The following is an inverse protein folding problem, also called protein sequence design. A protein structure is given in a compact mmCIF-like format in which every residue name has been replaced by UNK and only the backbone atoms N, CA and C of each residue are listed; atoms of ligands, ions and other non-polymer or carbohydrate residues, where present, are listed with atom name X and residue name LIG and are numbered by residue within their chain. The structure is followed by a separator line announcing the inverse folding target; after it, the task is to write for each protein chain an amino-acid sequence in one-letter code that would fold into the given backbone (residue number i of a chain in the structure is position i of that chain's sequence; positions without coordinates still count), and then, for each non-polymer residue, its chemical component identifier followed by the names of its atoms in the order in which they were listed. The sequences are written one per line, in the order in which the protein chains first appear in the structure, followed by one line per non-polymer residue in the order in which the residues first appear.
data_IF_362031065491
#
_entry.id   IF_362031065491
#
_cell.length_a   1.000
_cell.length_b   1.000
_cell.length_c   1.000
_cell.angle_alpha   90.00
_cell.angle_beta   90.00
_cell.angle_gamma   90.00
#
_symmetry.space_group_name_H-M   'P 1'
#
loop_
_entity.id
_entity.type
_entity.pdbx_description
1 polymer ?
#
# COMPACT_ATOMS: atom_id res chain seq x y z
N UNK A 1 -9.35 -64.05 -55.22
CA UNK A 1 -8.46 -63.11 -54.06
C UNK A 1 -8.72 -61.84 -54.20
N UNK A 2 -9.05 -61.33 -52.81
CA UNK A 2 -9.45 -60.30 -52.59
C UNK A 2 -8.92 -59.63 -51.17
N UNK A 3 -8.16 -59.32 -50.95
CA UNK A 3 -7.35 -58.73 -50.05
C UNK A 3 -8.10 -57.36 -49.29
N UNK A 4 -8.82 -57.48 -48.03
CA UNK A 4 -9.05 -56.28 -47.27
C UNK A 4 -7.79 -55.61 -46.67
N UNK A 5 -7.25 -54.19 -47.23
CA UNK A 5 -6.25 -53.19 -46.09
C UNK A 5 -7.55 -52.44 -45.47
N UNK A 6 -6.86 -52.86 -44.04
CA UNK A 6 -7.72 -52.03 -43.02
C UNK A 6 -6.62 -50.69 -42.81
N UNK A 7 -7.28 -49.68 -42.63
CA UNK A 7 -6.45 -48.24 -42.47
C UNK A 7 -7.06 -48.22 -41.14
N UNK A 8 -5.93 -47.97 -40.03
CA UNK A 8 -6.15 -48.06 -38.90
C UNK A 8 -5.92 -46.56 -38.58
N UNK A 9 -6.93 -45.51 -38.18
CA UNK A 9 -7.36 -44.44 -37.87
C UNK A 9 -6.48 -44.04 -36.32
N UNK A 10 -5.24 -43.43 -36.49
CA UNK A 10 -4.75 -43.28 -34.96
C UNK A 10 -5.42 -42.54 -34.82
N UNK A 11 -6.09 -41.83 -33.44
CA UNK A 11 -6.53 -40.83 -33.24
C UNK A 11 -5.72 -40.26 -31.94
N UNK A 12 -4.81 -39.56 -32.79
CA UNK A 12 -3.86 -38.07 -31.47
C UNK A 12 -5.03 -37.36 -30.69
N UNK A 13 -4.59 -37.65 -29.11
CA UNK A 13 -5.50 -37.32 -28.00
C UNK A 13 -4.51 -36.28 -27.73
N UNK A 14 -4.56 -34.71 -28.41
CA UNK A 14 -3.85 -33.47 -27.20
C UNK A 14 -4.12 -33.46 -25.90
N UNK A 15 -3.61 -33.75 -25.04
CA UNK A 15 -3.76 -33.06 -23.94
C UNK A 15 -3.22 -31.52 -23.21
N UNK A 16 -4.09 -30.93 -23.39
CA UNK A 16 -4.00 -29.47 -23.17
C UNK A 16 -4.09 -29.24 -21.57
N UNK A 17 -2.72 -29.56 -21.16
CA UNK A 17 -2.21 -29.03 -19.69
C UNK A 17 -2.35 -27.47 -19.67
N UNK A 18 -3.62 -27.27 -19.26
CA UNK A 18 -3.58 -25.60 -18.55
C UNK A 18 -2.71 -25.78 -17.42
N UNK A 19 -1.51 -25.00 -18.27
CA UNK A 19 -0.78 -24.49 -16.65
C UNK A 19 -1.59 -23.31 -15.86
N UNK A 20 -2.33 -23.46 -15.22
CA UNK A 20 -2.91 -22.60 -13.99
C UNK A 20 -1.25 -22.02 -13.58
N UNK A 21 -1.23 -20.43 -13.84
CA UNK A 21 -0.74 -19.81 -13.38
C UNK A 21 -0.92 -19.10 -12.52
N UNK A 22 -0.42 -20.38 -10.70
CA UNK A 22 -0.17 -19.69 -9.68
C UNK A 22 0.25 -18.22 -9.75
N UNK A 23 -0.55 -17.09 -9.48
CA UNK A 23 -0.10 -15.64 -9.33
C UNK A 23 0.91 -15.89 -8.23
N UNK A 24 2.06 -16.42 -7.30
CA UNK A 24 2.55 -15.92 -6.22
C UNK A 24 2.63 -14.61 -5.94
N UNK A 25 1.28 -15.09 -4.96
CA UNK A 25 1.16 -14.02 -4.23
C UNK A 25 2.33 -13.50 -3.60
N UNK A 26 2.98 -12.14 -4.22
CA UNK A 26 4.24 -11.57 -3.60
C UNK A 26 4.66 -11.79 -2.02
N UNK A 27 5.57 -12.30 -1.62
CA UNK A 27 6.00 -12.74 -0.25
C UNK A 27 6.14 -11.51 0.42
N UNK A 28 5.29 -11.41 1.66
CA UNK A 28 5.32 -9.57 2.12
C UNK A 28 6.74 -9.44 2.52
N UNK A 29 7.10 -7.62 2.42
CA UNK A 29 7.78 -7.36 2.62
C UNK A 29 7.67 -6.34 3.75
N UNK A 30 9.05 -5.93 4.65
CA UNK A 30 9.43 -5.34 5.39
C UNK A 30 10.56 -4.09 5.19
N UNK A 31 9.76 -3.18 5.55
CA UNK A 31 11.23 -1.85 5.51
C UNK A 31 11.29 -0.99 7.37
N UNK A 32 12.70 -0.64 6.89
CA UNK A 32 12.64 -0.12 8.61
C UNK A 32 13.14 1.45 7.82
N UNK A 33 12.78 2.36 8.61
CA UNK A 33 13.25 3.80 8.45
C UNK A 33 13.38 4.76 9.59
N UNK A 34 13.69 6.09 9.41
CA UNK A 34 14.04 7.12 10.50
C UNK A 34 12.84 8.20 10.22
N UNK A 35 11.81 8.11 11.03
CA UNK A 35 11.55 8.98 10.73
C UNK A 35 11.67 10.64 11.47
N UNK A 36 11.34 11.75 10.68
CA UNK A 36 11.86 13.03 10.98
C UNK A 36 11.04 14.43 11.18
N UNK A 37 10.69 14.91 12.14
CA UNK A 37 9.69 16.36 11.86
C UNK A 37 10.23 17.39 12.49
N UNK A 38 10.05 18.27 12.27
CA UNK A 38 10.00 20.12 13.04
C UNK A 38 8.81 20.08 13.92
N UNK A 39 9.28 20.01 15.47
CA UNK A 39 8.02 20.34 16.32
C UNK A 39 8.12 22.34 15.97
N UNK A 40 6.88 22.65 16.54
CA UNK A 40 6.61 23.59 16.56
C UNK A 40 7.48 24.37 16.87
N UNK A 41 8.34 24.57 17.79
CA UNK A 41 9.50 25.15 18.52
C UNK A 41 10.78 24.95 17.83
N UNK A 42 10.60 24.79 16.33
CA UNK A 42 11.56 24.30 15.50
C UNK A 42 12.76 23.25 16.00
N UNK A 43 12.71 22.45 17.25
CA UNK A 43 13.36 21.02 17.46
C UNK A 43 12.86 20.30 16.68
N UNK A 44 14.37 19.62 15.99
CA UNK A 44 13.76 18.18 14.99
C UNK A 44 13.54 17.01 16.05
N UNK A 45 12.13 16.12 16.05
CA UNK A 45 12.24 14.90 16.70
C UNK A 45 12.07 13.35 15.66
N UNK A 46 12.97 12.72 16.33
CA UNK A 46 13.21 11.15 15.29
C UNK A 46 12.13 10.46 16.07
N UNK A 47 12.37 9.12 15.01
CA UNK A 47 11.96 8.33 15.80
C UNK A 47 11.56 6.79 14.70
N UNK A 48 12.27 5.34 15.07
CA UNK A 48 12.37 4.22 14.49
C UNK A 48 10.50 4.24 13.67
N UNK A 49 10.81 3.92 12.68
CA UNK A 49 9.58 3.44 11.85
C UNK A 49 9.54 1.78 11.05
N UNK A 50 8.57 1.22 11.37
CA UNK A 50 8.72 -0.20 10.63
C UNK A 50 7.20 -0.21 9.78
N UNK A 51 7.93 -0.49 8.88
CA UNK A 51 6.59 -0.83 7.08
C UNK A 51 6.48 -1.99 6.72
N UNK A 52 5.21 -2.64 7.34
CA UNK A 52 5.20 -4.38 6.60
C UNK A 52 4.24 -3.68 5.47
N UNK A 53 4.37 -4.43 4.14
CA UNK A 53 3.81 -4.73 3.26
C UNK A 53 3.22 -6.27 3.29
N UNK A 54 1.87 -6.86 3.66
CA UNK A 54 1.74 -8.21 3.53
C UNK A 54 1.18 -8.23 2.01
N UNK A 55 0.40 -7.60 1.31
CA UNK A 55 0.25 -7.59 -0.25
C UNK A 55 -0.02 -6.30 -0.85
N UNK A 56 0.55 -6.43 -1.91
CA UNK A 56 -0.10 -5.25 -2.85
C UNK A 56 -1.48 -5.13 -3.71
N UNK A 57 -2.24 -4.36 -3.60
CA UNK A 57 -3.32 -4.32 -4.54
C UNK A 57 -3.33 -4.56 -5.86
N UNK A 58 -4.11 -5.37 -6.53
CA UNK A 58 -4.29 -5.08 -8.09
C UNK A 58 -4.95 -3.86 -8.75
N UNK A 59 -4.78 -3.40 -10.17
CA UNK A 59 -5.24 -2.69 -10.54
C UNK A 59 -6.92 -2.32 -10.26
N UNK A 60 -7.20 -3.88 -10.14
CA UNK A 60 -8.91 -3.68 -10.53
C UNK A 60 -9.39 -3.24 -9.09
N UNK A 61 -8.58 -3.97 -7.73
CA UNK A 61 -9.36 -3.74 -6.45
C UNK A 61 -8.81 -2.28 -5.64
N UNK A 62 -7.66 -1.28 -6.55
CA UNK A 62 -7.62 -0.52 -6.35
C UNK A 62 -8.27 0.53 -6.90
N UNK A 63 -9.34 0.31 -8.32
CA UNK A 63 -10.37 0.53 -8.98
C UNK A 63 -11.41 0.76 -8.27
N UNK A 64 -11.83 -0.49 -8.26
CA UNK A 64 -13.17 -0.39 -7.54
C UNK A 64 -13.10 0.48 -5.63
N UNK A 65 -12.26 0.93 -5.10
CA UNK A 65 -12.13 1.81 -3.82
C UNK A 65 -11.85 3.12 -4.32
N UNK A 66 -11.48 3.29 -5.70
CA UNK A 66 -11.41 4.80 -5.90
C UNK A 66 -12.48 5.34 -6.35
N UNK A 67 -13.55 4.44 -7.24
CA UNK A 67 -14.99 4.19 -7.51
C UNK A 67 -15.42 4.44 -6.30
N UNK A 68 -15.48 4.06 -5.27
CA UNK A 68 -16.23 4.00 -4.02
C UNK A 68 -16.00 5.06 -3.52
N UNK A 69 -14.66 5.60 -3.46
CA UNK A 69 -14.67 6.87 -3.19
C UNK A 69 -15.32 8.39 -3.83
N UNK A 70 -14.93 8.49 -4.84
CA UNK A 70 -15.75 8.79 -5.94
C UNK A 70 -17.19 9.27 -5.31
N UNK A 71 -17.71 8.07 -5.54
CA UNK A 71 -19.00 8.19 -5.04
C UNK A 71 -19.98 8.49 -3.91
N UNK A 72 -19.06 8.09 -2.95
CA UNK A 72 -19.69 8.83 -1.40
C UNK A 72 -18.61 8.86 -0.67
N UNK A 73 -17.30 9.28 -0.84
CA UNK A 73 -16.16 10.09 -0.04
C UNK A 73 -15.60 9.05 0.91
N UNK A 74 -15.07 9.42 2.73
CA UNK A 74 -14.82 8.39 3.00
C UNK A 74 -15.29 7.79 3.79
N UNK A 75 -16.66 7.73 4.00
CA UNK A 75 -17.89 6.85 4.20
C UNK A 75 -17.74 5.42 3.45
N UNK A 76 -17.77 5.87 2.38
CA UNK A 76 -17.90 4.57 1.08
C UNK A 76 -17.00 3.87 1.48
N UNK A 77 -15.65 4.53 0.86
CA UNK A 77 -14.48 3.74 1.19
C UNK A 77 -14.15 2.77 2.39
N UNK A 78 -14.47 3.21 3.59
CA UNK A 78 -14.35 2.85 4.74
C UNK A 78 -15.55 1.60 4.63
N UNK A 79 -16.68 1.74 3.86
CA UNK A 79 -17.71 0.71 3.59
C UNK A 79 -17.06 -0.72 2.73
N UNK A 80 -16.63 0.07 2.20
CA UNK A 80 -15.78 -1.08 1.28
C UNK A 80 -14.71 -1.70 1.57
N UNK A 81 -13.87 -1.34 2.73
CA UNK A 81 -13.23 -1.40 3.49
C UNK A 81 -13.09 -3.04 4.39
N UNK A 82 -14.93 -3.05 4.56
CA UNK A 82 -15.53 -3.92 5.46
C UNK A 82 -15.22 -4.85 4.77
N UNK A 83 -14.78 -6.11 6.01
CA UNK A 83 -14.11 -7.16 5.49
C UNK A 83 -13.02 -7.80 4.48
N UNK A 84 -12.41 -6.45 4.28
CA UNK A 84 -11.02 -7.03 3.75
C UNK A 84 -9.79 -6.91 4.55
N UNK A 85 -8.92 -7.86 4.29
CA UNK A 85 -7.67 -8.11 5.24
C UNK A 85 -6.60 -6.93 4.75
N UNK A 86 -6.14 -6.41 6.00
CA UNK A 86 -5.07 -5.28 5.84
C UNK A 86 -4.32 -5.67 5.04
N UNK A 87 -3.81 -4.36 3.82
CA UNK A 87 -2.67 -4.84 3.18
C UNK A 87 -1.27 -4.60 3.71
N UNK A 88 -1.01 -4.19 4.80
CA UNK A 88 0.15 -4.31 5.55
C UNK A 88 0.22 -3.27 7.05
N UNK A 89 1.07 -2.81 7.69
CA UNK A 89 0.87 -1.85 8.78
C UNK A 89 1.98 -0.55 8.50
N UNK A 90 1.72 0.05 9.31
CA UNK A 90 2.84 1.23 9.90
C UNK A 90 2.95 1.23 11.17
N UNK A 91 4.30 1.58 11.94
CA UNK A 91 4.67 1.15 12.99
C UNK A 91 5.84 2.86 12.92
N UNK A 92 5.53 3.26 14.39
CA UNK A 92 6.41 4.40 14.94
C UNK A 92 6.54 4.54 15.83
N UNK A 93 7.89 4.32 16.11
CA UNK A 93 8.48 4.57 17.82
C UNK A 93 8.06 2.99 18.46
N UNK A 94 7.54 3.25 19.76
CA UNK A 94 6.95 1.84 20.45
C UNK A 94 5.59 2.47 20.31
N UNK A 95 5.14 3.31 19.37
CA UNK A 95 3.78 3.06 19.24
C UNK A 95 2.81 2.13 18.63
N UNK A 96 1.43 1.48 18.91
CA UNK A 96 1.14 0.30 18.30
C UNK A 96 1.06 0.16 16.72
N UNK A 97 0.87 -0.77 15.73
CA UNK A 97 0.95 -1.20 14.82
C UNK A 97 -0.11 -0.67 14.04
N UNK A 98 -0.43 0.31 13.03
CA UNK A 98 -1.67 0.90 12.23
C UNK A 98 -1.57 0.15 11.03
N UNK A 99 -2.95 -0.42 10.76
CA UNK A 99 -3.12 -1.14 9.58
C UNK A 99 -3.10 -0.40 8.67
N UNK A 100 -2.72 -0.74 7.30
CA UNK A 100 -3.16 -0.16 6.11
C UNK A 100 -3.79 -1.15 5.24
N UNK A 101 -5.30 0.16 4.54
CA UNK A 101 -6.24 -0.90 3.74
C UNK A 101 -5.87 -0.88 2.12
N UNK A 102 -5.28 0.12 2.30
CA UNK A 102 -4.67 0.52 0.70
C UNK A 102 -3.02 -0.14 0.73
N UNK A 103 -2.51 -0.80 -0.10
CA UNK A 103 -1.01 -0.52 -0.70
C UNK A 103 -1.32 -0.79 -2.58
N UNK A 104 -0.33 0.25 -2.71
CA UNK A 104 -0.13 0.24 -4.69
C UNK A 104 1.30 0.60 -4.78
N UNK A 105 1.56 -0.39 -5.65
CA UNK A 105 3.25 0.09 -6.47
C UNK A 105 2.91 0.50 -7.62
N UNK A 106 4.05 1.85 -7.76
CA UNK A 106 4.03 1.67 -9.24
C UNK A 106 5.54 1.71 -9.49
N UNK A 107 5.85 1.83 -10.83
CA UNK A 107 7.26 1.76 -11.05
C UNK A 107 7.82 3.23 -11.22
N UNK A 108 8.94 3.70 -11.21
CA UNK A 108 9.32 4.97 -11.26
C UNK A 108 11.02 5.08 -11.88
N UNK A 109 11.44 5.76 -12.30
CA UNK A 109 12.84 5.92 -13.06
C UNK A 109 13.75 5.73 -11.67
N UNK A 110 13.66 5.59 -10.77
CA UNK A 110 13.96 5.39 -9.83
C UNK A 110 14.44 4.15 -8.92
N UNK A 111 13.21 3.31 -9.32
CA UNK A 111 13.16 1.90 -8.66
C UNK A 111 11.23 1.68 -8.32
N UNK A 112 10.77 2.27 -7.86
CA UNK A 112 9.29 1.65 -7.51
C UNK A 112 8.93 3.01 -5.77
N UNK A 113 7.83 3.00 -6.13
CA UNK A 113 6.61 3.78 -5.30
C UNK A 113 5.72 3.12 -4.76
N UNK A 114 5.72 2.81 -3.57
CA UNK A 114 4.79 2.53 -2.50
C UNK A 114 4.07 3.48 -2.08
N UNK A 115 2.55 3.31 -2.11
CA UNK A 115 1.54 3.97 -1.73
C UNK A 115 1.00 3.07 -0.59
N UNK A 116 1.16 3.80 0.99
CA UNK A 116 -0.24 2.93 1.84
C UNK A 116 -0.84 3.93 2.09
N UNK A 117 -1.97 3.37 2.44
CA UNK A 117 -3.22 4.23 3.27
C UNK A 117 -3.35 3.46 4.43
N UNK A 118 -3.64 4.58 5.67
CA UNK A 118 -4.51 3.41 6.67
C UNK A 118 -5.90 3.89 6.93
N UNK A 119 -6.84 3.63 7.52
CA UNK A 119 -8.29 4.00 7.94
C UNK A 119 -8.18 4.97 8.85
N UNK A 120 -7.38 5.12 9.58
CA UNK A 120 -7.15 6.33 10.72
C UNK A 120 -6.05 6.97 10.49
N UNK A 121 -6.07 8.05 11.31
CA UNK A 121 -4.81 9.14 11.55
C UNK A 121 -3.43 8.00 12.14
N UNK A 122 -2.31 8.16 12.00
CA UNK A 122 -1.20 8.07 12.72
C UNK A 122 -0.66 9.00 13.58
N UNK A 123 -1.12 9.62 15.15
CA UNK A 123 -1.16 10.53 15.52
C UNK A 123 0.29 10.43 16.57
N UNK A 124 1.59 10.29 16.37
CA UNK A 124 2.46 9.91 16.26
C UNK A 124 3.55 10.63 15.98
N UNK A 125 3.97 11.51 16.58
CA UNK A 125 5.61 12.39 16.32
C UNK A 125 4.85 13.24 15.57
N UNK A 126 4.91 14.51 15.63
CA UNK A 126 4.38 15.99 14.91
C UNK A 126 3.18 16.10 14.49
N UNK A 127 2.66 14.71 14.56
CA UNK A 127 1.45 14.92 14.00
C UNK A 127 -0.07 15.37 15.93
N UNK A 128 0.50 15.92 16.42
CA UNK A 128 0.33 16.71 17.75
C UNK A 128 0.26 15.75 18.77
N UNK A 129 -0.23 15.93 19.92
CA UNK A 129 -0.11 15.56 21.32
C UNK A 129 -0.66 13.70 21.38
N UNK A 130 -0.01 12.78 22.08
CA UNK A 130 -0.59 11.09 21.86
C UNK A 130 -1.92 11.53 22.61
N UNK A 131 -2.78 10.74 21.95
CA UNK A 131 -4.46 11.46 22.04
C UNK A 131 -5.43 12.31 21.98
N UNK A 132 -4.47 13.24 21.14
CA UNK A 132 -5.28 14.49 20.20
C UNK A 132 -6.27 13.94 19.34
N UNK A 133 -7.39 14.88 19.64
CA UNK A 133 -8.26 14.03 18.27
C UNK A 133 -8.30 14.59 16.13
N UNK A 134 -7.82 13.92 15.77
CA UNK A 134 -8.05 14.54 14.27
C UNK A 134 -8.71 15.50 14.34
N UNK A 135 -8.23 16.88 13.15
CA UNK A 135 -9.09 17.44 12.55
C UNK A 135 -10.21 17.10 12.00
N UNK A 136 -11.36 16.97 11.71
CA UNK A 136 -12.39 16.80 11.31
C UNK A 136 -12.27 16.87 9.58
N UNK A 137 -12.53 15.27 8.82
CA UNK A 137 -12.11 15.30 7.66
C UNK A 137 -10.62 14.63 7.10
N UNK A 138 -9.89 15.32 7.55
CA UNK A 138 -8.37 14.40 7.98
C UNK A 138 -8.39 12.93 8.47
N UNK A 139 -8.97 12.15 7.87
CA UNK A 139 -9.56 10.87 8.18
C UNK A 139 -7.97 9.38 8.03
N UNK A 140 -7.67 10.15 6.88
CA UNK A 140 -6.59 8.79 7.22
C UNK A 140 -5.23 8.98 7.20
N UNK A 141 -4.12 8.19 7.11
CA UNK A 141 -2.87 8.59 7.15
C UNK A 141 -2.20 7.68 5.77
N UNK A 142 -1.50 8.80 5.16
CA UNK A 142 -0.93 8.20 3.86
C UNK A 142 0.70 7.79 3.93
N UNK A 143 1.04 7.32 3.54
CA UNK A 143 2.55 7.06 3.79
C UNK A 143 3.08 6.70 2.20
N UNK A 144 3.86 7.62 1.37
CA UNK A 144 4.85 7.34 -0.09
C UNK A 144 6.28 6.75 0.52
N UNK A 145 6.74 5.72 0.14
CA UNK A 145 8.31 5.36 -0.02
C UNK A 145 8.71 5.19 -1.41
N UNK A 146 9.52 5.59 -1.56
CA UNK A 146 10.29 5.33 -3.12
C UNK A 146 11.50 4.46 -2.92
N UNK A 147 12.01 3.26 -3.21
CA UNK A 147 12.98 2.41 -3.15
C UNK A 147 13.02 2.15 -4.34
N UNK A 148 14.73 1.74 -4.71
CA UNK A 148 15.31 0.88 -5.28
C UNK A 148 15.47 0.04 -5.46
N UNK A 149 15.72 -1.00 -6.26
CA UNK A 149 16.04 -2.49 -6.50
C UNK A 149 16.78 -3.24 -5.65
N UNK A 150 17.47 -2.61 -4.46
CA UNK A 150 17.51 -3.43 -2.79
C UNK A 150 17.11 -2.77 -2.09
N UNK A 151 15.68 -2.10 -2.01
CA UNK A 151 14.91 -1.61 -1.23
C UNK A 151 15.39 -0.36 -0.33
N UNK A 152 16.81 0.46 -1.08
CA UNK A 152 16.74 1.30 -0.21
C UNK A 152 16.21 2.51 -0.69
N UNK A 153 15.96 3.72 -0.42
CA UNK A 153 15.46 4.69 -0.37
C UNK A 153 15.10 5.98 0.93
N UNK A 154 13.79 6.65 0.03
CA UNK A 154 13.27 7.75 1.56
C UNK A 154 11.69 8.12 0.93
N UNK A 155 11.04 8.76 1.84
CA UNK A 155 9.34 9.02 1.61
C UNK A 155 9.24 9.57 2.33
N UNK A 156 7.85 10.04 2.70
CA UNK A 156 6.65 11.01 3.37
C UNK A 156 5.75 9.99 3.94
N UNK A 157 5.59 10.44 5.30
CA UNK A 157 4.31 10.21 5.96
C UNK A 157 3.45 11.24 6.11
N UNK A 158 2.27 11.26 5.08
CA UNK A 158 1.22 12.28 5.57
C UNK A 158 0.38 11.69 7.04
N UNK A 159 0.46 12.24 8.67
CA UNK A 159 -0.34 11.50 9.54
C UNK A 159 -1.32 11.61 9.52
N UNK A 160 -2.12 12.47 9.13
CA UNK A 160 -3.72 12.64 9.32
C UNK A 160 -3.76 13.43 7.92
N UNK A 161 -4.43 13.35 7.26
CA UNK A 161 -4.75 13.68 5.67
C UNK A 161 -6.25 13.71 5.21
N UNK A 162 -6.56 14.37 4.29
CA UNK A 162 -7.15 14.39 3.51
C UNK A 162 -6.87 13.72 1.80
N UNK A 163 -7.90 12.82 1.96
CA UNK A 163 -7.78 11.85 0.70
C UNK A 163 -8.65 12.68 -0.81
N UNK A 164 -7.75 12.70 -2.00
CA UNK A 164 -8.83 12.63 -3.33
C UNK A 164 -8.60 11.45 -4.28
N UNK A 165 -9.12 11.44 -5.48
CA UNK A 165 -9.08 10.55 -6.73
C UNK A 165 -8.54 11.54 -7.72
N UNK A 166 -7.11 11.24 -8.08
CA UNK A 166 -6.94 11.87 -9.10
C UNK A 166 -6.10 10.90 -10.22
N UNK A 167 -6.59 10.80 -11.76
CA UNK A 167 -6.53 9.62 -12.07
C UNK A 167 -6.59 8.59 -12.04
N UNK A 168 -7.42 7.91 -11.18
CA UNK A 168 -7.47 6.77 -10.71
C UNK A 168 -6.32 6.17 -9.40
N UNK A 169 -5.84 7.38 -8.68
CA UNK A 169 -5.01 7.53 -7.99
C UNK A 169 -5.47 8.19 -6.66
N UNK A 170 -5.61 7.53 -5.56
CA UNK A 170 -5.73 8.08 -4.39
C UNK A 170 -3.99 8.77 -3.80
N UNK A 171 -4.74 10.37 -3.91
CA UNK A 171 -3.47 11.30 -3.32
C UNK A 171 -3.75 12.75 -2.17
N UNK A 172 -2.78 12.92 -1.44
CA UNK A 172 -3.23 13.56 -0.34
C UNK A 172 -3.47 15.61 -1.03
N UNK A 173 -4.90 15.48 0.02
CA UNK A 173 -5.68 16.90 -0.96
C UNK A 173 -4.89 17.96 -0.05
N UNK A 174 -4.94 17.78 1.01
CA UNK A 174 -4.39 18.37 2.16
C UNK A 174 -3.85 18.04 3.46
N UNK A 175 -3.28 18.61 4.31
CA UNK A 175 -2.68 18.16 5.43
C UNK A 175 -3.38 18.77 6.59
N UNK A 176 -3.73 17.69 7.68
CA UNK A 176 -4.28 18.06 9.09
C UNK A 176 -3.23 17.96 10.14
N UNK A 177 -1.89 17.32 9.62
CA UNK A 177 -0.53 17.42 10.66
C UNK A 177 0.57 17.55 9.48
N UNK A 178 1.53 17.89 10.16
CA UNK A 178 3.00 18.23 9.43
C UNK A 178 3.54 16.89 8.71
N UNK A 179 4.20 16.73 7.70
CA UNK A 179 4.11 15.62 7.06
C UNK A 179 5.41 15.14 7.67
N UNK A 180 5.80 13.70 7.82
CA UNK A 180 6.59 13.55 8.50
C UNK A 180 7.86 12.70 7.50
N UNK A 181 8.97 13.37 7.42
CA UNK A 181 9.87 12.77 6.66
C UNK A 181 10.56 11.54 6.67
N UNK A 182 10.57 10.55 6.05
CA UNK A 182 11.25 8.73 6.02
C UNK A 182 12.99 9.24 5.59
N UNK A 183 13.35 8.87 6.26
CA UNK A 183 15.29 8.47 5.95
C UNK A 183 15.51 7.27 6.21
N UNK A 184 16.68 7.24 5.14
CA UNK A 184 17.51 5.43 5.52
C UNK A 184 16.43 4.55 5.43
N UNK A 185 15.38 4.48 4.49
CA UNK A 185 14.50 3.25 4.04
C UNK A 185 15.45 1.83 3.55
N UNK A 186 15.47 1.05 4.21
CA UNK A 186 15.87 0.10 3.88
C UNK A 186 15.25 -1.11 4.05
N UNK A 187 15.03 -2.32 3.06
CA UNK A 187 14.26 -3.64 3.22
C UNK A 187 15.12 -4.38 4.50
N UNK A 188 14.30 -4.89 5.29
CA UNK A 188 14.11 -5.91 6.64
C UNK A 188 14.36 -7.11 6.00
N UNK A 189 15.56 -7.91 6.23
CA UNK A 189 15.64 -9.17 5.46
C UNK A 189 15.51 -10.41 6.48
#
# INVERSE_FOLDING_TARGET
MLRYMVTGVTALAIAAAGASMVRAQSAGESFTATATVKTAGGATATAPVTIVVNRKMTQEEAGKLTAAFTAGGAAALRKAWVGMAPTGSIKIGDGEATPTRLTIERTTDKGRLLTMVADKPILHLGAGIPGAKPKEGYDFAVLDIEVDAAGAGGGTLSPAAKIRVNNGAFVVDDYGAESVRLVGIKKAK
#
